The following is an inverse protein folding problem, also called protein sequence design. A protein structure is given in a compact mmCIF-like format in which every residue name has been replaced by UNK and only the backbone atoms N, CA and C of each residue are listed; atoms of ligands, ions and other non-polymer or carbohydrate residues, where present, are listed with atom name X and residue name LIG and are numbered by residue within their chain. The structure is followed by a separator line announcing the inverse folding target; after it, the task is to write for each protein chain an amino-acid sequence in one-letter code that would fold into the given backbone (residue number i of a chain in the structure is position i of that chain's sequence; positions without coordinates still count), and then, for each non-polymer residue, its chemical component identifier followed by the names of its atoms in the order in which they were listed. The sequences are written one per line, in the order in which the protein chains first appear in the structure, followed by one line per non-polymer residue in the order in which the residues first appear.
data_IF_439532854106
#
_entry.id   IF_439532854106
#
_cell.length_a   1.000
_cell.length_b   1.000
_cell.length_c   1.000
_cell.angle_alpha   90.00
_cell.angle_beta   90.00
_cell.angle_gamma   90.00
#
_symmetry.space_group_name_H-M   'P 1'
#
loop_
_entity.id
_entity.type
_entity.pdbx_description
1 polymer ?
#
# COMPACT_ATOMS: atom_id res chain seq x y z
N UNK A 1 -30.48 -8.64 8.95
CA UNK A 1 -29.27 -9.32 8.41
C UNK A 1 -27.90 -8.72 8.64
N UNK A 2 -27.36 -9.73 9.85
CA UNK A 2 -26.35 -8.93 11.11
C UNK A 2 -25.24 -8.93 9.47
N UNK A 3 -24.82 -7.74 9.26
CA UNK A 3 -23.36 -7.79 8.59
C UNK A 3 -22.57 -7.87 9.21
N UNK A 4 -21.15 -9.16 8.88
CA UNK A 4 -20.18 -9.71 9.62
C UNK A 4 -19.10 -8.54 8.90
N UNK A 5 -18.29 -7.74 9.43
CA UNK A 5 -16.61 -6.88 8.83
C UNK A 5 -15.60 -8.26 9.35
N UNK A 6 -15.08 -7.82 8.36
CA UNK A 6 -13.68 -9.36 8.55
C UNK A 6 -12.17 -8.29 8.42
N UNK A 7 -11.18 -8.46 8.33
CA UNK A 7 -9.94 -8.61 8.29
C UNK A 7 -9.69 -7.71 7.20
N UNK A 8 -10.49 -8.37 6.08
CA UNK A 8 -10.40 -7.90 4.83
C UNK A 8 -10.59 -6.06 4.17
N UNK A 9 -11.68 -6.59 5.07
CA UNK A 9 -12.64 -5.04 4.83
C UNK A 9 -11.70 -4.36 5.76
N UNK A 10 -11.31 -4.41 6.56
CA UNK A 10 -10.27 -3.21 7.37
C UNK A 10 -9.40 -3.38 6.64
N UNK A 11 -8.58 -4.15 6.17
CA UNK A 11 -7.26 -3.61 5.00
C UNK A 11 -7.54 -2.91 4.06
N UNK A 12 -9.25 -3.31 3.20
CA UNK A 12 -9.20 -2.03 2.61
C UNK A 12 -9.69 -0.73 2.85
N UNK A 13 -10.64 -0.60 3.75
CA UNK A 13 -10.89 0.45 4.53
C UNK A 13 -9.08 1.36 4.43
N UNK A 14 -8.21 0.72 5.41
CA UNK A 14 -6.89 1.36 5.19
C UNK A 14 -6.23 1.81 3.98
N UNK A 15 -6.65 0.99 3.02
CA UNK A 15 -6.07 1.11 1.80
C UNK A 15 -6.74 2.72 0.75
N UNK A 16 -7.66 2.69 1.37
CA UNK A 16 -9.07 3.69 0.59
C UNK A 16 -9.57 3.08 -0.62
N UNK A 17 -9.92 1.75 -0.40
CA UNK A 17 -10.33 1.02 -1.56
C UNK A 17 -11.82 0.60 -1.35
N UNK A 18 -12.89 1.53 -0.03
CA UNK A 18 -14.23 1.29 -0.17
C UNK A 18 -14.53 2.64 -0.24
N UNK A 19 -15.88 2.44 -0.45
CA UNK A 19 -16.91 3.81 -0.83
C UNK A 19 -17.32 4.09 0.11
N UNK A 20 -17.83 5.71 0.32
CA UNK A 20 -18.07 5.92 1.38
C UNK A 20 -19.26 5.77 2.37
N UNK A 21 -20.07 4.99 2.09
CA UNK A 21 -21.20 4.03 2.29
C UNK A 21 -20.43 3.04 3.60
N UNK A 22 -19.36 2.11 2.33
CA UNK A 22 -18.78 1.07 3.39
C UNK A 22 -17.95 1.80 4.38
N UNK A 23 -17.14 3.09 4.38
CA UNK A 23 -16.57 3.18 5.33
C UNK A 23 -17.44 3.50 6.58
N UNK A 24 -18.57 3.99 6.69
CA UNK A 24 -19.44 4.36 7.72
C UNK A 24 -19.91 3.21 8.36
N UNK A 25 -20.11 2.14 8.06
CA UNK A 25 -20.58 0.76 7.58
C UNK A 25 -19.20 -0.02 9.07
N UNK A 26 -17.95 0.44 8.24
CA UNK A 26 -16.70 -0.34 8.46
C UNK A 26 -16.47 0.79 10.43
N UNK A 27 -16.72 1.37 10.13
CA UNK A 27 -16.38 2.90 11.56
C UNK A 27 -16.92 2.34 12.65
N UNK A 28 -18.05 1.86 12.40
CA UNK A 28 -19.60 1.54 13.42
C UNK A 28 -18.93 -0.37 13.84
N UNK A 29 -18.94 -1.05 12.95
CA UNK A 29 -17.74 -2.08 13.24
C UNK A 29 -17.01 -2.29 14.05
N UNK A 30 -15.86 -1.45 13.63
CA UNK A 30 -14.35 -0.92 14.84
C UNK A 30 -14.99 -0.43 15.96
N UNK A 31 -15.64 0.60 16.15
CA UNK A 31 -16.07 0.90 17.32
C UNK A 31 -17.26 -0.44 18.31
N UNK A 32 -17.66 -1.28 17.71
CA UNK A 32 -18.23 -2.16 18.46
C UNK A 32 -17.78 -2.93 18.48
N UNK A 33 -16.57 -3.76 17.90
CA UNK A 33 -15.48 -4.63 17.75
C UNK A 33 -14.36 -4.30 18.51
N UNK A 34 -14.11 -4.65 19.53
CA UNK A 34 -12.55 -4.15 19.86
C UNK A 34 -11.41 -5.17 18.95
N UNK A 35 -11.57 -6.22 18.64
CA UNK A 35 -10.45 -7.24 18.01
C UNK A 35 -10.27 -6.79 16.92
N UNK A 36 -11.31 -6.07 15.59
CA UNK A 36 -11.12 -5.46 14.69
C UNK A 36 -10.60 -3.88 14.87
N UNK A 37 -10.60 -3.20 15.71
CA UNK A 37 -9.68 -2.03 16.14
C UNK A 37 -8.35 -2.40 16.95
N UNK A 38 -8.08 -3.28 17.23
CA UNK A 38 -6.59 -3.82 17.42
C UNK A 38 -6.04 -3.88 16.13
N UNK A 39 -6.96 -5.29 14.90
CA UNK A 39 -6.13 -5.11 14.26
C UNK A 39 -5.82 -3.90 13.44
N UNK A 40 -7.15 -3.14 13.56
CA UNK A 40 -6.81 -1.54 12.36
C UNK A 40 -6.05 -1.08 12.56
N UNK A 41 -5.44 -1.01 13.79
CA UNK A 41 -4.21 0.16 14.53
C UNK A 41 -3.46 -0.82 14.19
N UNK A 42 -3.20 -1.97 14.13
CA UNK A 42 -1.68 -2.65 13.88
C UNK A 42 -1.84 -2.68 12.43
N UNK A 43 -2.49 -2.43 11.79
CA UNK A 43 -2.62 -2.56 10.25
C UNK A 43 -1.98 -0.75 9.39
N UNK A 44 -2.63 -0.25 10.33
CA UNK A 44 -1.85 1.20 10.40
C UNK A 44 -0.47 1.50 11.09
N UNK A 45 -0.01 0.98 11.50
CA UNK A 45 1.19 0.93 12.16
C UNK A 45 1.95 0.13 11.05
N UNK A 46 1.94 -1.13 10.81
CA UNK A 46 2.42 -1.77 9.77
C UNK A 46 2.37 -0.93 8.08
N UNK A 47 1.76 -0.44 7.69
CA UNK A 47 1.55 0.55 6.51
C UNK A 47 2.90 1.57 7.04
N UNK A 48 2.87 2.11 8.41
CA UNK A 48 3.61 3.42 8.38
C UNK A 48 5.11 2.93 8.18
N UNK A 49 5.69 1.59 9.00
CA UNK A 49 6.67 0.67 8.91
C UNK A 49 6.84 0.36 7.55
N UNK A 50 6.33 0.22 6.67
CA UNK A 50 6.45 -0.31 5.60
C UNK A 50 7.49 0.77 4.15
N UNK A 51 6.27 1.80 4.55
CA UNK A 51 7.12 3.26 4.00
C UNK A 51 8.51 3.26 4.59
N UNK A 52 9.14 2.88 5.08
CA UNK A 52 10.53 3.57 5.63
C UNK A 52 11.17 2.60 5.28
N UNK A 53 10.96 1.55 4.42
CA UNK A 53 11.83 0.47 3.83
C UNK A 53 12.19 0.84 2.46
N UNK A 54 13.59 1.00 3.44
CA UNK A 54 14.75 1.62 1.33
C UNK A 54 15.35 0.40 0.98
N UNK A 55 15.70 0.21 -0.17
CA UNK A 55 16.35 -0.86 -0.88
C UNK A 55 16.70 -0.15 -2.25
N UNK A 56 17.65 -0.64 -1.82
CA UNK A 56 19.57 0.11 -2.92
C UNK A 56 19.00 -1.04 -3.89
N UNK A 57 19.29 -0.45 -5.39
CA UNK A 57 19.45 -1.52 -6.21
C UNK A 57 20.89 -2.00 -6.43
N UNK A 58 20.87 -3.20 -7.26
CA UNK A 58 21.85 -3.75 -7.06
C UNK A 58 23.05 -2.83 -8.20
N UNK A 59 24.71 -3.19 -7.70
CA UNK A 59 25.83 -2.71 -8.20
C UNK A 59 25.22 -2.44 -9.92
N UNK A 60 25.13 -4.06 -10.04
CA UNK A 60 24.77 -4.61 -11.35
C UNK A 60 23.68 -3.62 -12.06
N UNK A 61 22.64 -3.58 -11.76
CA UNK A 61 21.54 -3.18 -12.46
C UNK A 61 21.97 -1.39 -12.89
N UNK A 62 22.53 -0.88 -11.56
CA UNK A 62 23.53 0.33 -12.02
C UNK A 62 24.53 0.88 -12.79
N UNK A 63 24.83 -0.40 -12.88
CA UNK A 63 26.17 -0.18 -14.32
C UNK A 63 25.25 -0.15 -15.55
N UNK A 64 24.30 -1.60 -15.63
CA UNK A 64 23.72 -1.51 -16.62
C UNK A 64 22.98 -0.47 -17.18
N UNK A 65 22.02 0.43 -16.09
CA UNK A 65 21.78 1.85 -16.52
C UNK A 65 22.59 3.10 -17.29
N UNK A 66 23.68 3.35 -16.52
CA UNK A 66 25.05 3.85 -16.55
C UNK A 66 25.63 3.89 -18.11
N UNK A 67 25.20 2.21 -18.72
CA UNK A 67 25.85 2.09 -19.52
C UNK A 67 25.08 2.01 -20.66
N UNK A 68 23.68 2.15 -21.07
CA UNK A 68 22.93 2.37 -21.60
C UNK A 68 22.79 3.49 -22.04
N UNK A 69 22.73 4.45 -20.31
CA UNK A 69 22.45 5.99 -20.99
C UNK A 69 23.62 6.90 -21.54
N UNK A 70 24.97 5.97 -21.27
CA UNK A 70 25.80 7.00 -21.93
C UNK A 70 26.26 6.81 -23.43
N UNK A 71 25.44 5.18 -23.83
CA UNK A 71 25.66 4.94 -25.13
C UNK A 71 24.24 5.11 -26.31
N UNK A 72 23.36 6.32 -25.31
CA UNK A 72 22.15 6.51 -26.18
C UNK A 72 22.49 7.29 -26.98
N UNK A 73 22.68 7.10 -28.30
CA UNK A 73 22.58 8.17 -29.43
C UNK A 73 20.96 8.49 -29.87
N UNK A 74 20.42 9.54 -29.16
CA UNK A 74 18.93 9.67 -30.39
C UNK A 74 18.99 9.24 -31.95
N UNK A 75 18.14 8.98 -32.37
CA UNK A 75 18.50 8.34 -33.79
C UNK A 75 17.99 9.96 -34.50
N UNK A 76 19.00 10.15 -35.59
CA UNK A 76 19.00 10.90 -36.25
C UNK A 76 17.56 11.28 -36.74
N UNK A 77 16.74 12.37 -36.40
CA UNK A 77 15.57 12.68 -36.69
C UNK A 77 14.99 12.45 -38.38
N UNK A 78 14.18 11.03 -38.98
CA UNK A 78 14.14 11.07 -40.62
C UNK A 78 13.29 12.35 -40.91
#
# INVERSE_FOLDING_TARGET
MIQIFTNDDVIRYVYEETSAEENLLIEDALMAEPELMNFYLDTLEIKCLMNKIERTPSNASIQNILNFSRNYSPNPSA
#
